data_IF_628839732269
#
_entry.id   IF_628839732269
#
_cell.length_a   1.000
_cell.length_b   1.000
_cell.length_c   1.000
_cell.angle_alpha   90.00
_cell.angle_beta   90.00
_cell.angle_gamma   90.00
#
_symmetry.space_group_name_H-M   'P 1'
#
loop_
_entity.id
_entity.type
_entity.pdbx_description
1 polymer ?
#
# COMPACT_ATOMS: atom_id res chain seq x y z
N UNK A 1 76.28 -12.75 -45.40
CA UNK A 1 75.48 -13.35 -45.31
C UNK A 1 74.22 -12.50 -44.47
N UNK A 2 73.14 -12.33 -45.06
CA UNK A 2 71.44 -11.67 -44.93
C UNK A 2 70.78 -12.51 -44.23
N UNK A 3 70.94 -11.96 -42.91
CA UNK A 3 69.49 -12.40 -42.04
C UNK A 3 69.80 -10.97 -40.53
N UNK A 4 69.22 -9.89 -41.17
CA UNK A 4 68.58 -8.87 -40.07
C UNK A 4 67.87 -8.22 -40.39
N UNK A 5 66.57 -8.00 -40.49
CA UNK A 5 65.73 -6.72 -40.99
C UNK A 5 63.90 -7.20 -40.99
N UNK A 6 63.58 -8.53 -40.48
CA UNK A 6 62.48 -8.61 -40.99
C UNK A 6 61.07 -9.09 -39.99
N UNK A 7 62.12 -8.91 -38.55
CA UNK A 7 61.11 -9.01 -37.41
C UNK A 7 60.68 -8.07 -36.73
N UNK A 8 61.14 -6.47 -36.72
CA UNK A 8 60.61 -5.34 -36.04
C UNK A 8 59.73 -4.33 -36.88
N UNK A 9 59.07 -5.12 -37.98
CA UNK A 9 57.98 -4.28 -38.79
C UNK A 9 56.43 -4.77 -38.44
N UNK A 10 57.20 -6.51 -38.51
CA UNK A 10 55.54 -7.03 -37.33
C UNK A 10 55.44 -7.13 -36.42
N UNK A 11 56.28 -6.66 -35.55
CA UNK A 11 56.18 -6.42 -33.99
C UNK A 11 55.58 -4.86 -33.79
N UNK A 12 55.64 -4.15 -34.69
CA UNK A 12 55.41 -2.24 -34.76
C UNK A 12 53.72 -2.35 -35.63
N UNK A 13 53.35 -3.24 -36.20
CA UNK A 13 51.90 -3.52 -37.14
C UNK A 13 51.09 -3.87 -36.07
N UNK A 14 51.67 -5.70 -35.29
CA UNK A 14 50.79 -5.61 -33.93
C UNK A 14 50.78 -5.21 -33.26
N UNK A 15 51.74 -4.06 -32.48
CA UNK A 15 51.55 -3.56 -31.58
C UNK A 15 50.40 -2.20 -31.58
N UNK A 16 50.38 -1.44 -33.05
CA UNK A 16 49.22 -0.59 -33.48
C UNK A 16 47.73 -1.00 -33.78
N UNK A 17 47.83 -2.09 -33.98
CA UNK A 17 46.65 -3.31 -33.45
C UNK A 17 46.02 -3.48 -32.66
N UNK A 18 46.81 -3.70 -31.72
CA UNK A 18 46.42 -4.50 -30.46
C UNK A 18 45.90 -2.55 -29.25
N UNK A 19 46.71 -1.72 -30.38
CA UNK A 19 46.54 -0.34 -29.03
C UNK A 19 44.68 0.45 -30.19
N UNK A 20 44.73 0.45 -31.26
CA UNK A 20 43.50 0.08 -32.26
C UNK A 20 42.38 -0.32 -31.44
N UNK A 21 42.46 -1.65 -31.51
CA UNK A 21 41.36 -2.42 -31.04
C UNK A 21 40.98 -2.38 -29.51
N UNK A 22 42.50 -2.17 -28.41
CA UNK A 22 42.31 -1.32 -26.89
C UNK A 22 41.45 -0.38 -27.00
N UNK A 23 41.60 1.34 -27.84
CA UNK A 23 40.90 2.11 -27.65
C UNK A 23 39.56 1.86 -27.95
N UNK A 24 38.91 0.69 -29.18
CA UNK A 24 37.93 0.80 -29.64
C UNK A 24 37.06 0.06 -28.66
N UNK A 25 37.82 -0.88 -27.74
CA UNK A 25 36.89 -1.69 -27.17
C UNK A 25 36.69 -0.83 -25.78
N UNK A 26 37.34 0.48 -25.48
CA UNK A 26 37.17 1.38 -24.09
C UNK A 26 36.63 2.85 -24.61
N UNK A 27 36.22 2.44 -26.12
CA UNK A 27 35.12 3.29 -26.47
C UNK A 27 33.46 2.50 -26.31
N UNK A 28 33.74 1.34 -26.72
CA UNK A 28 32.36 0.98 -26.91
C UNK A 28 31.98 0.07 -25.04
N UNK A 29 33.04 0.33 -24.23
CA UNK A 29 32.50 -0.11 -22.43
C UNK A 29 32.14 0.90 -21.89
N UNK A 30 32.45 2.33 -22.65
CA UNK A 30 31.44 4.17 -22.28
C UNK A 30 30.24 3.83 -22.61
N UNK A 31 29.41 3.26 -23.25
CA UNK A 31 27.96 3.07 -23.62
C UNK A 31 27.55 1.86 -22.75
N UNK A 32 27.94 1.68 -21.16
CA UNK A 32 27.23 1.61 -20.11
C UNK A 32 26.14 2.62 -20.11
N UNK A 33 24.96 2.87 -20.11
CA UNK A 33 23.84 2.75 -20.28
C UNK A 33 24.04 4.12 -18.92
N UNK A 34 24.34 5.23 -18.72
CA UNK A 34 23.58 5.90 -17.81
C UNK A 34 22.26 6.18 -17.69
N UNK A 35 22.06 5.11 -16.50
CA UNK A 35 20.13 5.23 -16.30
C UNK A 35 20.48 6.87 -15.78
N UNK A 36 19.85 7.64 -16.21
CA UNK A 36 19.72 9.01 -15.62
C UNK A 36 18.29 9.04 -14.82
N UNK A 37 19.23 8.99 -13.49
CA UNK A 37 18.29 9.18 -12.22
C UNK A 37 17.68 10.24 -12.50
N UNK A 38 16.29 9.82 -12.73
CA UNK A 38 15.39 11.17 -12.65
C UNK A 38 14.74 11.29 -11.68
N UNK A 39 15.50 11.93 -10.48
CA UNK A 39 14.59 12.66 -9.85
C UNK A 39 13.61 13.49 -9.91
N UNK A 40 12.54 13.71 -9.17
CA UNK A 40 11.44 14.03 -8.91
C UNK A 40 11.49 15.32 -9.36
N UNK A 41 10.98 16.21 -10.03
CA UNK A 41 11.24 17.80 -10.47
C UNK A 41 11.08 18.34 -9.27
N UNK A 42 12.33 19.71 -8.36
CA UNK A 42 12.09 19.98 -7.68
C UNK A 42 10.72 21.34 -7.93
N UNK A 43 9.86 21.68 -8.66
CA UNK A 43 9.30 21.96 -9.70
C UNK A 43 7.52 21.91 -8.58
N UNK A 44 7.46 21.54 -8.34
CA UNK A 44 6.05 21.24 -7.54
C UNK A 44 6.11 21.07 -6.06
N UNK A 45 5.64 21.59 -5.66
CA UNK A 45 5.13 22.04 -3.94
C UNK A 45 3.85 21.37 -3.74
N UNK A 46 3.80 20.70 -2.60
CA UNK A 46 2.71 20.79 -1.87
C UNK A 46 2.31 21.66 -0.63
N UNK A 47 1.02 22.43 -0.80
CA UNK A 47 0.40 23.40 -0.25
C UNK A 47 -0.01 23.12 0.85
N UNK A 48 -0.27 22.38 1.15
CA UNK A 48 -1.34 21.54 2.28
C UNK A 48 -1.61 20.12 1.49
N UNK A 49 -1.42 18.93 2.91
CA UNK A 49 -1.50 17.87 2.66
C UNK A 49 -2.24 16.84 4.44
N UNK A 50 -3.34 16.43 3.98
CA UNK A 50 -4.18 16.10 5.23
C UNK A 50 -4.03 14.68 4.98
N UNK A 51 -3.52 13.77 5.63
CA UNK A 51 -3.52 12.34 5.79
C UNK A 51 -4.74 11.70 7.23
N UNK A 52 -5.31 10.67 6.13
CA UNK A 52 -6.15 10.25 7.37
C UNK A 52 -6.48 8.94 7.30
N UNK A 53 -5.54 7.59 8.19
CA UNK A 53 -5.10 6.66 8.44
C UNK A 53 -6.30 5.80 9.43
N UNK A 54 -7.23 5.02 8.82
CA UNK A 54 -8.24 4.55 9.44
C UNK A 54 -7.55 2.77 10.05
N UNK A 55 -7.50 2.72 10.92
CA UNK A 55 -6.69 1.57 11.85
C UNK A 55 -8.52 0.68 12.02
N UNK A 56 -9.40 1.16 11.92
CA UNK A 56 -10.56 0.56 12.54
C UNK A 56 -10.83 -0.66 12.23
N UNK A 57 -9.81 -1.50 11.40
CA UNK A 57 -10.46 -3.00 10.92
C UNK A 57 -8.61 -3.75 11.00
N UNK A 58 -8.50 -4.86 10.26
CA UNK A 58 -7.33 -5.74 10.35
C UNK A 58 -6.69 -5.21 8.34
N UNK A 59 -7.63 -4.73 7.96
CA UNK A 59 -6.93 -3.56 6.96
C UNK A 59 -6.67 -1.96 7.15
N UNK A 60 -6.03 -1.61 6.81
CA UNK A 60 -5.18 -0.18 6.92
C UNK A 60 -6.11 0.64 5.74
N UNK A 61 -6.52 1.41 5.61
CA UNK A 61 -7.08 2.55 5.30
C UNK A 61 -6.33 3.80 4.74
N UNK A 62 -5.94 4.52 4.35
CA UNK A 62 -5.05 5.63 4.15
C UNK A 62 -5.87 6.23 3.05
N UNK A 63 -5.82 7.42 3.67
CA UNK A 63 -6.80 8.78 2.59
C UNK A 63 -5.95 9.93 2.60
N UNK A 64 -5.67 10.71 1.48
CA UNK A 64 -4.74 11.47 1.70
C UNK A 64 -5.22 12.28 0.51
N UNK A 65 -5.47 13.62 1.04
CA UNK A 65 -5.71 14.75 0.16
C UNK A 65 -4.10 16.37 -0.43
N UNK A 66 -3.91 16.26 -1.29
CA UNK A 66 -3.22 16.80 -1.28
C UNK A 66 -3.47 17.95 -1.84
N UNK A 67 -3.28 19.44 -1.98
CA UNK A 67 -2.90 20.78 -2.47
C UNK A 67 -1.68 20.83 -3.58
N UNK A 68 -1.44 20.49 -4.52
CA UNK A 68 -0.12 20.49 -5.16
C UNK A 68 -0.14 21.74 -6.33
N UNK A 69 1.02 22.51 -6.28
CA UNK A 69 0.85 23.59 -6.95
C UNK A 69 2.43 23.40 -7.76
N UNK A 70 2.20 23.79 -9.41
CA UNK A 70 3.47 23.88 -9.91
C UNK A 70 4.27 25.51 -9.90
N UNK A 71 5.21 25.25 -9.68
CA UNK A 71 6.38 26.92 -9.14
C UNK A 71 7.36 26.79 -10.16
N UNK A 72 7.36 25.20 -11.06
CA UNK A 72 8.23 25.65 -12.02
C UNK A 72 7.66 26.42 -13.09
N UNK A 73 8.41 26.36 -14.32
CA UNK A 73 7.73 27.55 -15.50
C UNK A 73 7.50 26.23 -16.54
N UNK A 74 7.60 25.07 -16.82
CA UNK A 74 6.98 24.27 -17.72
C UNK A 74 5.79 23.67 -16.91
N UNK A 75 5.12 23.17 -18.12
CA UNK A 75 3.87 22.32 -17.61
C UNK A 75 4.08 21.06 -17.18
N UNK A 76 3.56 20.54 -16.07
CA UNK A 76 3.74 19.30 -15.97
C UNK A 76 2.38 18.41 -16.12
N UNK A 77 2.47 16.99 -16.11
CA UNK A 77 1.74 15.91 -16.40
C UNK A 77 1.31 14.82 -15.82
N UNK A 78 2.29 14.61 -14.75
CA UNK A 78 2.91 13.72 -13.55
C UNK A 78 3.48 14.22 -12.50
N UNK A 79 2.47 13.62 -11.19
CA UNK A 79 2.62 13.91 -9.97
C UNK A 79 3.01 12.12 -9.09
N UNK A 80 4.36 12.61 -8.37
CA UNK A 80 4.91 11.82 -8.03
C UNK A 80 4.15 11.42 -6.34
N UNK A 81 3.90 10.15 -5.95
CA UNK A 81 3.93 10.03 -4.58
C UNK A 81 4.84 8.78 -4.35
N UNK A 82 5.78 9.01 -3.04
CA UNK A 82 6.82 8.13 -2.11
C UNK A 82 6.29 7.23 -1.51
N UNK A 83 6.51 5.93 -1.16
CA UNK A 83 6.11 4.98 -0.08
C UNK A 83 7.06 4.34 0.04
N UNK A 84 7.51 4.33 1.78
CA UNK A 84 9.22 3.83 2.15
C UNK A 84 8.69 1.97 1.90
N UNK A 85 10.15 1.15 1.76
CA UNK A 85 9.97 -0.07 1.38
C UNK A 85 8.52 -1.10 2.15
N UNK A 86 8.93 -0.71 3.96
CA UNK A 86 8.08 -1.44 4.32
C UNK A 86 6.53 -1.25 3.85
N UNK A 87 6.45 -0.22 3.38
CA UNK A 87 5.11 -0.10 3.10
C UNK A 87 4.73 -0.82 2.04
N UNK A 88 5.27 -0.44 0.76
CA UNK A 88 5.97 -1.21 -0.82
C UNK A 88 4.98 -2.24 -0.90
N UNK A 89 5.89 -3.08 0.29
CA UNK A 89 5.76 -4.67 0.60
C UNK A 89 4.37 -5.08 0.46
N UNK A 90 3.72 -4.45 1.14
CA UNK A 90 2.22 -4.41 2.27
C UNK A 90 0.82 -3.26 1.23
N UNK A 91 1.20 -3.08 -0.07
CA UNK A 91 0.58 -2.10 -0.49
C UNK A 91 -0.38 -2.72 -1.31
N UNK A 92 -1.67 -2.95 -1.24
CA UNK A 92 -2.33 -3.83 -1.89
C UNK A 92 -3.36 -3.25 -3.00
N UNK A 93 -3.25 -1.59 -2.79
CA UNK A 93 -4.33 -0.83 -4.16
C UNK A 93 -4.19 0.66 -3.40
N UNK A 94 -3.64 1.58 -4.96
CA UNK A 94 -3.14 3.06 -5.13
C UNK A 94 -4.66 3.74 -6.05
N UNK A 95 -5.25 4.23 -5.51
CA UNK A 95 -6.28 4.93 -6.50
C UNK A 95 -6.24 6.83 -6.44
N UNK A 96 -6.21 7.65 -7.35
CA UNK A 96 -6.25 8.82 -6.92
C UNK A 96 -7.28 9.22 -7.65
N UNK A 97 -7.65 10.23 -7.28
CA UNK A 97 -8.73 11.22 -8.74
C UNK A 97 -8.38 13.08 -8.14
N UNK A 98 -8.51 13.20 -9.15
CA UNK A 98 -8.36 14.83 -9.47
C UNK A 98 -9.64 15.60 -8.54
N UNK A 99 -10.18 16.23 -7.39
CA UNK A 99 -11.26 17.05 -7.58
C UNK A 99 -11.29 18.47 -8.42
N UNK A 100 -12.56 18.33 -8.58
CA UNK A 100 -13.51 19.01 -9.44
C UNK A 100 -14.50 19.79 -8.71
N UNK A 101 -14.88 21.48 -9.13
CA UNK A 101 -15.36 21.94 -8.70
C UNK A 101 -15.50 22.41 -7.10
N UNK A 102 -16.71 23.42 -6.57
CA UNK A 102 -16.14 23.90 -5.19
C UNK A 102 -17.21 23.32 -4.30
N UNK A 103 -16.89 23.19 -2.85
CA UNK A 103 -17.63 22.69 -1.93
C UNK A 103 -18.91 21.87 -1.98
N UNK A 104 -20.01 22.03 -1.95
CA UNK A 104 -21.16 20.92 -2.29
C UNK A 104 -20.74 20.33 -3.90
N UNK A 105 -20.36 20.77 -4.47
CA UNK A 105 -20.90 19.94 -5.96
C UNK A 105 -18.99 19.75 -6.39
N UNK A 106 -18.86 18.68 -5.65
CA UNK A 106 -17.24 18.13 -5.96
C UNK A 106 -17.72 17.07 -6.66
N UNK A 107 -16.95 16.85 -7.49
CA UNK A 107 -16.72 15.69 -8.62
C UNK A 107 -15.28 15.05 -8.17
N UNK A 108 -14.84 13.64 -8.21
CA UNK A 108 -14.14 13.19 -7.78
C UNK A 108 -13.67 12.60 -9.49
N UNK A 109 -12.58 13.09 -10.67
CA UNK A 109 -12.49 12.24 -11.44
C UNK A 109 -11.36 11.39 -11.31
N UNK A 110 -11.52 9.88 -11.68
CA UNK A 110 -10.20 9.19 -11.72
C UNK A 110 -9.51 9.26 -12.15
N UNK A 111 -7.65 9.78 -11.19
CA UNK A 111 -6.84 9.79 -12.45
C UNK A 111 -5.96 7.95 -12.49
N UNK A 112 -5.23 7.80 -13.41
CA UNK A 112 -4.16 6.59 -13.87
C UNK A 112 -3.13 6.69 -12.43
N UNK A 113 -3.20 6.06 -11.90
CA UNK A 113 -1.83 5.63 -11.05
C UNK A 113 -0.82 4.65 -11.33
N UNK A 114 0.25 4.39 -11.70
CA UNK A 114 1.44 3.49 -12.36
C UNK A 114 2.43 3.57 -11.34
N UNK A 115 2.91 2.46 -10.96
CA UNK A 115 4.08 1.83 -10.41
C UNK A 115 5.35 3.25 -11.53
N UNK A 116 6.12 3.82 -10.85
CA UNK A 116 7.05 4.78 -11.71
C UNK A 116 8.45 3.68 -12.24
N UNK A 117 8.76 3.79 -13.22
CA UNK A 117 10.58 3.69 -13.63
C UNK A 117 11.37 4.38 -12.90
N UNK A 118 10.69 5.29 -11.86
CA UNK A 118 12.06 6.00 -11.21
C UNK A 118 12.03 5.03 -9.81
N UNK A 119 13.23 4.67 -10.30
CA UNK A 119 13.90 3.65 -8.69
C UNK A 119 14.83 3.77 -8.28
N UNK A 120 14.55 3.59 -6.99
CA UNK A 120 15.96 3.90 -5.92
C UNK A 120 15.80 5.55 -5.30
N UNK A 121 14.46 6.12 -4.82
CA UNK A 121 14.07 6.95 -4.23
C UNK A 121 14.98 7.06 -2.54
N UNK A 122 15.14 8.03 -2.23
CA UNK A 122 16.16 8.48 -0.78
C UNK A 122 15.67 7.20 -0.35
N UNK A 123 16.56 6.45 0.49
CA UNK A 123 16.65 5.20 1.59
C UNK A 123 15.46 3.73 0.89
N UNK A 124 15.61 3.73 -0.39
CA UNK A 124 14.84 2.59 -1.06
C UNK A 124 13.48 3.11 -0.76
N UNK A 125 13.23 4.37 -0.94
CA UNK A 125 11.62 4.90 -1.78
C UNK A 125 11.30 4.53 -2.76
N UNK A 126 10.18 3.69 -2.89
CA UNK A 126 9.96 3.13 -4.25
C UNK A 126 8.65 4.91 -4.65
N UNK A 127 8.32 4.87 -6.12
CA UNK A 127 7.78 6.15 -6.34
C UNK A 127 6.51 5.39 -7.40
N UNK A 128 5.35 6.10 -7.22
CA UNK A 128 4.05 5.63 -7.99
C UNK A 128 3.66 7.48 -8.59
N UNK A 129 3.39 7.35 -9.82
CA UNK A 129 2.96 8.30 -10.81
C UNK A 129 1.50 8.52 -10.55
N UNK A 130 0.85 9.45 -10.62
CA UNK A 130 -0.24 10.15 -10.56
C UNK A 130 -0.12 10.81 -11.85
N UNK A 131 -0.56 9.93 -13.24
CA UNK A 131 -1.19 10.98 -14.30
C UNK A 131 -2.36 12.24 -14.58
N UNK A 132 -2.15 13.61 -14.55
CA UNK A 132 -2.87 14.40 -14.58
C UNK A 132 -3.59 14.26 -16.17
N UNK A 133 -5.31 14.53 -15.79
CA UNK A 133 -5.59 14.67 -17.34
C UNK A 133 -4.99 15.59 -18.30
N UNK A 134 -4.96 16.97 -17.72
CA UNK A 134 -4.58 18.24 -18.29
C UNK A 134 -3.08 18.52 -17.69
N UNK A 135 -2.21 19.23 -18.29
CA UNK A 135 -1.10 20.04 -18.13
C UNK A 135 -1.51 20.92 -16.99
N UNK A 136 -0.41 20.47 -15.78
CA UNK A 136 -0.69 21.96 -14.65
C UNK A 136 0.42 22.78 -15.12
N UNK A 137 -0.37 23.65 -15.55
CA UNK A 137 0.70 25.08 -15.82
C UNK A 137 1.63 25.77 -14.49
N UNK A 138 2.33 26.66 -14.86
CA UNK A 138 3.24 27.68 -13.61
C UNK A 138 2.39 28.12 -13.32
N UNK A 139 2.32 28.01 -11.58
CA UNK A 139 1.45 28.94 -10.22
C UNK A 139 -0.11 28.19 -10.80
N UNK A 140 -0.23 27.33 -11.21
CA UNK A 140 -1.53 26.53 -10.93
C UNK A 140 -1.69 25.38 -10.01
N UNK A 141 -2.58 25.20 -9.12
CA UNK A 141 -3.11 24.36 -8.37
C UNK A 141 -4.11 23.39 -8.39
N UNK A 142 -4.13 22.38 -8.35
CA UNK A 142 -4.84 20.81 -7.85
C UNK A 142 -5.13 20.59 -7.32
N UNK A 143 -6.22 19.85 -6.67
CA UNK A 143 -5.89 18.89 -5.35
C UNK A 143 -6.82 17.59 -5.73
N UNK A 144 -5.56 17.02 -5.21
CA UNK A 144 -5.07 15.24 -5.71
C UNK A 144 -6.47 14.79 -4.55
N UNK A 145 -7.22 13.41 -4.66
CA UNK A 145 -7.38 12.89 -3.40
C UNK A 145 -6.90 11.09 -3.68
N UNK A 146 -6.08 10.68 -2.70
CA UNK A 146 -5.23 9.83 -3.47
C UNK A 146 -5.97 8.39 -1.97
N UNK A 147 -6.55 7.56 -2.49
CA UNK A 147 -6.93 6.68 -1.55
C UNK A 147 -6.04 5.31 -1.58
N UNK A 148 -5.04 4.62 -0.41
CA UNK A 148 -4.60 3.54 -0.60
C UNK A 148 -4.55 2.82 0.35
N UNK A 149 -4.50 1.07 0.38
CA UNK A 149 -4.63 0.15 0.77
C UNK A 149 -3.69 -0.40 1.20
N UNK A 150 -2.79 -0.46 2.79
CA UNK A 150 -1.89 -1.42 3.38
C UNK A 150 -2.74 -2.72 4.27
N UNK A 151 -2.14 -4.08 3.38
CA UNK A 151 -2.73 -5.09 4.06
C UNK A 151 -1.63 -5.52 4.87
N UNK A 152 -1.72 -6.13 6.02
CA UNK A 152 -0.20 -6.77 6.76
C UNK A 152 0.65 -5.80 7.74
N UNK A 153 -0.15 -4.70 7.90
CA UNK A 153 0.83 -3.17 7.82
C UNK A 153 0.40 -3.25 10.25
N UNK A 154 -0.72 -4.25 10.78
CA UNK A 154 -0.82 -4.57 11.29
C UNK A 154 -0.32 -5.55 12.45
N UNK A 155 0.16 -5.50 13.33
CA UNK A 155 1.17 -6.66 14.20
C UNK A 155 0.91 -6.90 15.67
N UNK A 156 0.14 -8.32 15.51
CA UNK A 156 -0.11 -8.44 17.15
C UNK A 156 0.39 -8.43 17.95
N UNK A 157 0.66 -7.62 19.31
CA UNK A 157 1.33 -7.62 20.24
C UNK A 157 0.49 -7.24 21.79
N UNK A 158 0.63 -8.17 22.14
CA UNK A 158 1.31 -9.60 22.81
C UNK A 158 1.12 -10.64 21.40
N UNK A 159 1.77 -11.58 21.03
CA UNK A 159 1.40 -12.30 19.81
C UNK A 159 1.09 -13.38 20.03
N UNK A 160 0.46 -13.56 20.78
CA UNK A 160 -0.29 -14.93 21.69
C UNK A 160 -0.90 -14.17 22.64
N UNK A 161 -2.50 -15.08 22.69
CA UNK A 161 -3.58 -14.50 23.75
C UNK A 161 -4.34 -15.71 24.26
N UNK A 162 -4.87 -15.54 25.73
CA UNK A 162 -5.46 -16.19 26.00
C UNK A 162 -6.99 -15.72 25.37
N UNK A 163 -7.86 -16.78 25.94
CA UNK A 163 -9.17 -16.70 25.20
C UNK A 163 -10.28 -15.52 25.61
N UNK A 164 -10.09 -15.12 26.88
CA UNK A 164 -10.78 -13.93 27.26
C UNK A 164 -9.55 -12.83 27.60
N UNK A 165 -8.49 -12.80 26.71
CA UNK A 165 -7.58 -11.38 26.37
C UNK A 165 -8.50 -10.88 25.22
N UNK A 166 -8.12 -9.18 25.37
CA UNK A 166 -8.16 -8.60 23.86
C UNK A 166 -7.33 -8.61 23.02
N UNK A 167 -7.39 -8.28 22.02
CA UNK A 167 -6.22 -8.07 21.13
C UNK A 167 -5.72 -6.94 20.49
N UNK A 168 -4.33 -6.63 21.38
CA UNK A 168 -3.65 -5.34 21.22
C UNK A 168 -2.63 -5.67 19.46
N UNK A 169 -2.40 -4.34 19.04
CA UNK A 169 -1.83 -4.39 17.72
C UNK A 169 -1.03 -3.23 17.67
N UNK A 170 0.48 -3.39 16.94
CA UNK A 170 1.03 -2.31 16.65
C UNK A 170 0.44 -2.09 15.17
N UNK A 171 0.88 -0.22 14.74
CA UNK A 171 0.79 -0.08 13.67
C UNK A 171 2.04 0.68 13.80
N UNK A 172 2.73 0.56 12.79
CA UNK A 172 4.13 1.46 12.40
C UNK A 172 3.61 2.32 11.23
N UNK A 173 4.06 3.77 11.17
CA UNK A 173 4.42 4.24 10.19
C UNK A 173 5.17 5.74 10.68
N UNK A 174 5.33 7.04 9.87
CA UNK A 174 5.43 8.48 9.82
C UNK A 174 4.50 9.52 10.31
N UNK A 175 4.64 9.88 11.19
CA UNK A 175 3.51 11.17 11.66
C UNK A 175 3.80 12.04 10.41
N UNK A 176 4.48 12.11 9.37
CA UNK A 176 4.49 13.33 8.10
C UNK A 176 4.52 12.25 7.23
N UNK A 177 3.90 12.74 6.21
CA UNK A 177 3.68 11.92 4.81
C UNK A 177 5.51 12.39 4.04
N UNK A 178 6.32 11.07 3.93
CA UNK A 178 7.14 10.60 2.34
C UNK A 178 6.64 11.36 1.51
N UNK A 179 7.16 12.23 1.39
CA UNK A 179 7.07 13.38 -0.23
C UNK A 179 8.43 13.39 -0.76
N UNK A 180 8.20 13.47 -2.09
CA UNK A 180 9.68 13.88 -3.00
C UNK A 180 9.21 15.07 -2.57
N UNK A 181 8.83 16.14 -2.95
CA UNK A 181 8.07 17.37 -2.88
C UNK A 181 8.38 18.18 -1.35
N UNK A 182 8.63 19.09 -1.30
CA UNK A 182 8.69 20.05 0.00
C UNK A 182 6.99 20.10 0.02
N UNK A 183 6.46 20.04 1.63
CA UNK A 183 5.42 20.04 1.93
C UNK A 183 4.94 21.12 3.13
N UNK A 184 4.52 22.61 2.55
CA UNK A 184 4.44 23.57 3.34
C UNK A 184 3.66 23.77 4.59
N UNK A 185 2.19 22.90 4.32
CA UNK A 185 1.77 21.98 6.11
C UNK A 185 1.41 20.97 5.39
N UNK A 186 0.98 20.33 6.74
CA UNK A 186 0.58 18.96 6.86
C UNK A 186 0.34 18.28 8.38
N UNK A 187 -0.86 17.81 8.02
CA UNK A 187 -1.49 17.22 9.66
C UNK A 187 -1.85 16.00 8.95
N UNK A 188 -1.34 14.65 9.37
CA UNK A 188 -1.92 13.42 9.85
C UNK A 188 -2.79 12.60 11.22
N UNK A 189 -3.89 12.43 10.63
CA UNK A 189 -5.44 11.60 11.69
C UNK A 189 -5.13 10.44 11.52
N UNK A 190 -5.00 9.23 12.77
CA UNK A 190 -5.59 8.42 12.66
C UNK A 190 -5.93 7.71 14.25
N UNK A 191 -7.20 7.20 12.88
CA UNK A 191 -8.53 6.32 13.54
C UNK A 191 -8.30 5.09 14.47
N UNK A 192 -8.47 4.97 15.74
CA UNK A 192 -8.33 3.66 16.05
C UNK A 192 -10.09 3.21 16.41
N UNK A 193 -10.33 1.58 16.12
CA UNK A 193 -11.16 0.82 16.48
C UNK A 193 -11.97 1.24 17.62
N UNK A 194 -11.40 1.66 18.75
CA UNK A 194 -12.18 2.36 20.24
C UNK A 194 -11.06 2.78 20.92
N UNK A 195 -11.52 3.95 21.91
CA UNK A 195 -10.72 4.56 22.57
C UNK A 195 -9.61 3.95 23.35
N UNK A 196 -9.71 2.64 23.17
CA UNK A 196 -8.40 1.80 24.13
C UNK A 196 -7.05 1.77 23.11
N UNK A 197 -6.27 2.48 23.55
CA UNK A 197 -4.79 2.87 23.32
C UNK A 197 -3.67 3.06 24.63
N UNK A 198 -3.51 1.94 23.93
CA UNK A 198 -2.28 1.25 25.03
C UNK A 198 -0.94 2.51 25.09
N UNK A 199 -0.46 2.75 23.89
CA UNK A 199 0.31 4.02 23.75
C UNK A 199 0.47 4.44 22.45
N UNK A 200 1.02 5.46 22.31
CA UNK A 200 1.39 5.81 20.89
C UNK A 200 2.74 6.68 21.61
N UNK A 201 3.18 7.09 20.22
CA UNK A 201 4.39 7.86 19.93
C UNK A 201 4.10 9.87 20.60
N UNK A 202 4.33 10.08 21.06
CA UNK A 202 4.39 11.87 21.22
C UNK A 202 5.35 12.35 20.71
N UNK A 203 4.63 13.60 19.54
CA UNK A 203 5.57 14.18 18.92
C UNK A 203 4.95 15.11 18.54
N UNK A 204 5.44 16.75 18.82
CA UNK A 204 4.47 17.84 19.46
C UNK A 204 4.27 18.66 18.23
N UNK A 205 3.81 18.90 17.96
CA UNK A 205 2.27 18.92 18.47
C UNK A 205 1.54 17.63 18.31
N UNK A 206 1.45 16.81 19.15
CA UNK A 206 -0.03 15.75 19.41
C UNK A 206 -1.08 15.52 19.93
N UNK A 207 -2.27 15.39 18.94
CA UNK A 207 -3.59 15.83 20.01
C UNK A 207 -4.25 14.69 20.02
N UNK A 208 -4.50 14.02 21.21
CA UNK A 208 -5.76 12.85 21.15
C UNK A 208 -7.29 13.30 21.51
N UNK A 209 -8.21 13.00 20.30
CA UNK A 209 -9.56 12.97 21.05
C UNK A 209 -10.29 12.14 20.47
N UNK A 210 -11.08 11.29 21.85
CA UNK A 210 -11.70 9.91 21.28
C UNK A 210 -10.84 9.11 21.18
N UNK A 211 -11.46 8.58 19.39
CA UNK A 211 -10.40 7.60 19.02
C UNK A 211 -9.84 7.89 17.83
N UNK A 212 -9.26 8.97 17.97
CA UNK A 212 -8.38 10.09 16.76
C UNK A 212 -7.33 10.63 17.32
N UNK A 213 -5.96 9.99 16.40
CA UNK A 213 -5.02 10.75 17.32
C UNK A 213 -4.30 12.03 16.29
N UNK A 214 -4.23 12.95 16.30
CA UNK A 214 -3.65 13.82 15.50
C UNK A 214 -2.26 14.34 15.53
N UNK A 215 -1.22 14.15 14.24
CA UNK A 215 0.19 14.91 14.88
C UNK A 215 0.55 15.67 13.41
N UNK A 216 0.95 17.04 14.46
CA UNK A 216 0.63 18.21 13.72
C UNK A 216 -0.38 19.07 13.62
N UNK A 217 -0.20 20.25 12.86
CA UNK A 217 0.05 20.79 11.74
C UNK A 217 1.81 20.77 12.12
N UNK A 218 2.44 20.05 11.21
CA UNK A 218 3.60 20.84 10.90
C UNK A 218 3.74 21.46 9.48
N UNK A 219 4.81 22.37 9.64
CA UNK A 219 5.21 22.96 8.72
C UNK A 219 6.40 23.31 8.08
N UNK A 220 6.14 23.66 6.92
CA UNK A 220 7.85 23.39 5.80
C UNK A 220 8.64 22.23 5.87
N UNK A 221 7.90 20.80 5.27
CA UNK A 221 8.64 20.26 5.62
C UNK A 221 9.31 19.27 4.22
N UNK A 222 11.35 19.43 4.60
CA UNK A 222 11.83 19.05 3.20
C UNK A 222 11.14 17.64 2.77
N UNK A 223 11.78 17.50 1.32
CA UNK A 223 11.75 16.40 0.82
C UNK A 223 12.23 15.07 1.53
N UNK A 224 11.78 14.20 1.73
CA UNK A 224 11.91 12.78 2.12
C UNK A 224 12.40 13.03 3.59
N UNK A 225 11.35 13.69 3.97
CA UNK A 225 11.37 14.18 5.54
C UNK A 225 10.71 12.47 6.24
N UNK A 226 10.94 12.27 7.85
CA UNK A 226 10.68 10.80 7.95
C UNK A 226 10.87 11.24 9.08
N UNK A 227 9.19 11.26 10.03
CA UNK A 227 9.17 10.63 11.63
C UNK A 227 8.35 10.29 12.36
N UNK A 228 9.45 8.71 12.36
CA UNK A 228 8.49 7.72 12.73
C UNK A 228 7.61 7.38 13.95
N UNK A 229 6.43 7.07 14.09
CA UNK A 229 5.62 6.87 14.74
C UNK A 229 5.25 5.09 15.53
N UNK A 230 4.77 4.77 16.57
CA UNK A 230 4.11 3.86 17.00
C UNK A 230 2.85 3.80 17.48
N UNK A 231 1.78 3.10 17.72
CA UNK A 231 0.20 3.39 18.03
C UNK A 231 -0.11 1.82 18.49
N UNK A 232 -0.04 1.56 19.44
CA UNK A 232 -0.44 0.73 20.02
C UNK A 232 -1.94 0.19 20.56
N UNK A 233 -3.08 -0.32 20.65
CA UNK A 233 -4.47 -0.06 20.80
C UNK A 233 -4.94 -1.59 20.34
N UNK A 234 -6.25 -1.29 21.30
CA UNK A 234 -6.65 -2.45 21.07
C UNK A 234 -7.64 -2.82 19.44
N UNK A 235 -7.63 -3.83 19.33
CA UNK A 235 -8.00 -4.19 17.63
C UNK A 235 -8.85 -5.75 17.91
N UNK A 236 -9.70 -5.60 18.25
CA UNK A 236 -10.75 -7.15 18.23
C UNK A 236 -11.41 -7.21 17.27
N UNK A 237 -10.87 -6.81 16.24
CA UNK A 237 -11.77 -7.47 14.44
C UNK A 237 -10.92 -8.61 14.01
N UNK A 238 -11.85 -9.88 13.69
CA UNK A 238 -11.20 -10.95 13.13
C UNK A 238 -10.18 -10.44 12.18
N UNK A 239 -8.90 -11.00 11.70
CA UNK A 239 -7.90 -10.82 10.82
C UNK A 239 -8.04 -11.82 9.67
N UNK A 240 -8.56 -11.91 8.96
CA UNK A 240 -9.26 -12.70 8.18
C UNK A 240 -7.95 -12.62 6.83
N UNK A 241 -6.99 -13.72 6.79
CA UNK A 241 -6.35 -13.71 5.56
C UNK A 241 -6.71 -14.92 4.60
N UNK A 242 -6.93 -14.60 3.39
CA UNK A 242 -6.51 -15.89 2.26
C UNK A 242 -5.67 -15.84 1.75
N UNK A 243 -4.44 -17.03 2.40
CA UNK A 243 -3.75 -17.42 1.87
C UNK A 243 -3.73 -17.96 0.20
N UNK A 244 -4.36 -18.59 -0.37
CA UNK A 244 -4.70 -18.82 -1.87
C UNK A 244 -6.23 -19.25 -1.94
N UNK A 245 -6.31 -18.65 -3.22
CA UNK A 245 -7.60 -18.24 -3.93
C UNK A 245 -7.71 -19.28 -5.40
N UNK A 246 -8.00 -20.43 -5.62
CA UNK A 246 -8.37 -20.90 -6.26
C UNK A 246 -10.02 -20.71 -6.85
N UNK A 247 -9.94 -19.64 -8.12
CA UNK A 247 -11.74 -19.57 -8.83
C UNK A 247 -11.33 -20.69 -9.95
N UNK A 248 -12.37 -21.33 -10.10
CA UNK A 248 -12.45 -22.04 -11.54
C UNK A 248 -13.87 -21.53 -11.64
N UNK A 249 -13.72 -21.15 -13.12
CA UNK A 249 -15.15 -20.58 -14.15
C UNK A 249 -15.19 -21.61 -15.21
N UNK A 250 -16.48 -22.51 -15.27
CA UNK A 250 -16.92 -23.53 -16.06
C UNK A 250 -17.90 -22.64 -17.01
N UNK A 251 -17.30 -22.58 -18.28
CA UNK A 251 -18.64 -22.00 -18.85
C UNK A 251 -19.32 -22.99 -20.12
N UNK A 252 -20.76 -22.95 -20.10
CA UNK A 252 -21.31 -24.10 -20.76
C UNK A 252 -21.91 -23.36 -22.21
N UNK A 253 -21.86 -23.44 -23.42
CA UNK A 253 -22.63 -22.83 -24.35
C UNK A 253 -23.93 -23.86 -24.47
N UNK A 254 -24.15 -24.31 -23.04
CA UNK A 254 -25.67 -24.81 -23.19
C UNK A 254 -26.81 -24.09 -22.37
N UNK A 255 -25.85 -23.16 -21.96
CA UNK A 255 -26.35 -21.92 -21.02
C UNK A 255 -25.84 -21.92 -19.28
N UNK A 256 -24.83 -22.32 -19.32
CA UNK A 256 -24.73 -21.95 -17.70
C UNK A 256 -23.13 -21.99 -17.66
N UNK A 257 -23.23 -20.99 -16.40
CA UNK A 257 -21.57 -20.27 -15.96
C UNK A 257 -21.78 -20.91 -14.47
N UNK A 258 -20.78 -22.20 -14.07
CA UNK A 258 -20.24 -22.25 -12.79
C UNK A 258 -19.33 -21.75 -12.48
N UNK A 259 -19.37 -21.20 -10.86
CA UNK A 259 -18.00 -20.34 -10.57
C UNK A 259 -17.61 -21.18 -9.51
N UNK A 260 -16.93 -22.32 -9.02
CA UNK A 260 -16.21 -22.71 -8.02
C UNK A 260 -14.77 -21.94 -7.12
N UNK A 261 -14.99 -21.68 -5.70
CA UNK A 261 -13.70 -20.74 -5.09
C UNK A 261 -13.34 -21.97 -3.74
N UNK A 262 -12.20 -22.06 -4.00
CA UNK A 262 -11.51 -22.88 -3.24
C UNK A 262 -10.64 -21.59 -1.86
N UNK A 263 -11.02 -21.47 -0.98
CA UNK A 263 -10.15 -21.10 0.09
C UNK A 263 -9.43 -21.57 0.65
N UNK A 264 -8.36 -21.27 1.10
CA UNK A 264 -7.38 -21.47 2.18
C UNK A 264 -7.45 -19.92 2.79
N UNK A 265 -8.22 -19.98 4.63
CA UNK A 265 -8.07 -18.75 4.80
C UNK A 265 -7.51 -19.27 6.44
N UNK A 266 -7.10 -18.38 6.79
CA UNK A 266 -5.80 -18.33 8.02
C UNK A 266 -6.13 -17.26 9.32
N UNK A 267 -6.34 -17.15 10.07
CA UNK A 267 -6.31 -16.12 11.56
C UNK A 267 -4.95 -15.44 11.68
N UNK A 268 -4.75 -14.27 10.97
CA UNK A 268 -3.31 -13.44 10.93
C UNK A 268 -3.01 -13.04 12.44
N UNK A 269 -4.02 -12.52 12.98
CA UNK A 269 -3.96 -11.84 14.55
C UNK A 269 -3.06 -12.65 15.68
N UNK A 270 -3.61 -12.27 16.68
CA UNK A 270 -2.89 -12.96 17.65
C UNK A 270 -3.03 -14.43 17.89
N UNK A 271 -2.29 -14.81 17.79
CA UNK A 271 -2.39 -16.46 17.98
C UNK A 271 -3.20 -17.05 20.39
N UNK A 272 -3.93 -18.00 19.65
CA UNK A 272 -4.47 -18.69 21.04
C UNK A 272 -3.43 -19.31 21.62
N UNK A 273 -3.55 -18.28 23.03
CA UNK A 273 -2.34 -19.30 24.18
C UNK A 273 -3.50 -20.28 24.77
N UNK A 274 -2.88 -21.24 25.72
CA UNK A 274 -3.25 -22.34 26.27
C UNK A 274 -4.30 -23.07 25.80
N UNK A 275 -5.35 -23.49 26.71
CA UNK A 275 -6.54 -24.55 26.22
C UNK A 275 -7.68 -23.63 26.05
N UNK A 276 -8.46 -23.94 24.77
CA UNK A 276 -9.47 -23.64 24.57
C UNK A 276 -11.02 -24.16 25.11
N UNK A 277 -11.44 -23.48 25.66
CA UNK A 277 -12.77 -23.78 26.97
C UNK A 277 -14.00 -23.52 25.84
N UNK A 278 -14.87 -24.50 25.86
CA UNK A 278 -15.93 -24.51 24.95
C UNK A 278 -17.05 -23.85 26.03
N UNK A 279 -16.91 -23.72 26.91
CA UNK A 279 -18.28 -23.82 28.31
C UNK A 279 -17.42 -21.86 28.55
N UNK A 280 -16.11 -21.57 28.62
CA UNK A 280 -16.19 -20.12 28.47
C UNK A 280 -16.54 -19.72 27.53
N UNK A 281 -16.47 -19.91 26.46
CA UNK A 281 -16.82 -19.30 24.83
C UNK A 281 -18.14 -19.19 24.65
N UNK A 282 -18.93 -19.83 25.36
CA UNK A 282 -20.64 -19.93 24.88
C UNK A 282 -21.00 -19.30 26.45
N UNK A 283 -20.58 -19.32 27.37
CA UNK A 283 -20.87 -18.60 28.73
C UNK A 283 -20.50 -17.26 28.57
N UNK A 284 -19.50 -16.60 27.95
CA UNK A 284 -18.87 -14.93 28.09
C UNK A 284 -19.01 -14.82 26.36
N UNK A 285 -19.54 -14.80 26.00
CA UNK A 285 -19.80 -14.35 24.36
C UNK A 285 -18.95 -12.69 24.20
N UNK A 286 -18.97 -12.05 24.50
CA UNK A 286 -18.66 -10.61 25.75
C UNK A 286 -17.33 -10.16 25.39
N UNK A 287 -16.73 -11.52 26.19
CA UNK A 287 -15.29 -10.86 26.56
C UNK A 287 -14.13 -12.43 25.82
N UNK A 288 -15.33 -13.94 25.80
CA UNK A 288 -14.08 -14.66 25.44
C UNK A 288 -14.80 -14.60 23.63
N UNK A 289 -13.09 -14.98 23.21
CA UNK A 289 -13.48 -15.59 21.83
C UNK A 289 -13.82 -14.21 21.34
N UNK A 290 -13.50 -12.67 21.46
CA UNK A 290 -13.62 -11.43 20.52
C UNK A 290 -12.81 -11.29 18.95
N UNK A 291 -11.89 -11.76 18.98
CA UNK A 291 -10.97 -12.07 18.12
C UNK A 291 -11.24 -12.61 16.96
N UNK A 292 -11.92 -13.98 17.53
CA UNK A 292 -12.04 -15.07 16.52
C UNK A 292 -13.15 -14.54 15.40
N UNK A 293 -12.98 -15.66 14.24
CA UNK A 293 -14.16 -15.72 13.70
C UNK A 293 -14.95 -16.35 14.16
N UNK A 294 -16.15 -15.84 13.20
CA UNK A 294 -17.58 -16.28 14.54
C UNK A 294 -18.56 -16.19 12.81
N UNK A 295 -18.43 -15.72 12.07
CA UNK A 295 -18.89 -15.91 10.41
C UNK A 295 -18.31 -15.22 9.58
N UNK A 296 -18.60 -15.90 8.44
CA UNK A 296 -17.97 -15.19 6.90
C UNK A 296 -19.13 -14.72 5.89
N UNK A 297 -18.73 -13.65 5.88
CA UNK A 297 -19.81 -13.13 4.66
C UNK A 297 -19.34 -12.59 3.34
N UNK A 298 -19.78 -13.57 2.49
CA UNK A 298 -19.96 -13.32 0.98
C UNK A 298 -20.77 -13.13 0.24
N UNK A 299 -20.68 -11.82 0.08
CA UNK A 299 -21.05 -11.17 -1.46
C UNK A 299 -21.20 -11.80 -2.88
N UNK A 300 -22.75 -12.29 -3.19
CA UNK A 300 -22.38 -13.21 -4.80
C UNK A 300 -23.74 -12.40 -5.26
N UNK A 301 -23.37 -12.31 -6.89
CA UNK A 301 -24.02 -11.79 -7.64
C UNK A 301 -25.51 -11.71 -7.57
N UNK A 302 -26.43 -11.17 -7.63
CA UNK A 302 -27.58 -11.03 -7.88
C UNK A 302 -28.45 -12.50 -8.28
N UNK A 303 -28.16 -12.90 -9.68
CA UNK A 303 -28.84 -14.09 -10.43
C UNK A 303 -28.13 -15.29 -10.39
N UNK A 304 -26.72 -15.39 -8.70
CA UNK A 304 -26.31 -16.73 -8.60
C UNK A 304 -27.50 -17.78 -7.91
N UNK A 305 -28.00 -18.98 -8.35
CA UNK A 305 -28.53 -20.18 -7.77
C UNK A 305 -27.37 -21.25 -7.84
N UNK A 306 -28.29 -22.51 -7.31
CA UNK A 306 -27.72 -23.57 -6.84
C UNK A 306 -26.07 -23.44 -6.05
N UNK A 307 -26.55 -22.66 -5.20
CA UNK A 307 -25.10 -22.30 -4.11
C UNK A 307 -25.19 -23.65 -3.20
N UNK A 308 -23.67 -24.09 -3.23
CA UNK A 308 -23.30 -24.97 -1.76
C UNK A 308 -22.32 -24.91 -1.51
N UNK A 309 -21.94 -25.06 -0.34
CA UNK A 309 -20.46 -24.95 0.59
C UNK A 309 -20.40 -25.92 1.01
N UNK A 310 -19.10 -26.22 0.78
CA UNK A 310 -18.21 -27.13 1.67
C UNK A 310 -17.04 -27.29 2.00
N UNK A 311 -16.32 -28.34 2.77
CA UNK A 311 -14.90 -28.16 3.68
C UNK A 311 -14.64 -29.60 2.67
N UNK A 312 -13.58 -29.95 2.68
CA UNK A 312 -12.45 -31.16 2.30
C UNK A 312 -12.96 -32.92 3.16
N UNK A 313 -13.85 -32.59 3.98
CA UNK A 313 -14.30 -33.68 4.11
C UNK A 313 -16.30 -33.60 3.91
N UNK A 314 -16.96 -32.91 3.72
CA UNK A 314 -18.20 -32.96 3.22
C UNK A 314 -19.28 -31.58 3.17
N UNK A 315 -20.10 -31.64 3.36
CA UNK A 315 -21.37 -30.41 3.21
C UNK A 315 -21.26 -29.64 4.26
N UNK A 316 -21.19 -28.33 4.41
CA UNK A 316 -21.10 -27.91 5.62
C UNK A 316 -22.87 -26.94 5.88
N UNK A 317 -23.58 -27.51 6.77
CA UNK A 317 -24.79 -27.52 6.94
C UNK A 317 -25.18 -25.38 7.84
N UNK A 318 -24.47 -25.61 8.61
CA UNK A 318 -24.61 -24.28 9.21
C UNK A 318 -24.21 -22.66 8.31
N UNK A 319 -24.95 -22.72 7.35
CA UNK A 319 -24.51 -21.74 6.38
C UNK A 319 -26.70 -20.86 6.39
N UNK A 320 -26.01 -19.95 5.76
CA UNK A 320 -27.43 -19.47 5.34
C UNK A 320 -27.42 -18.01 4.33
N UNK A 321 -27.93 -18.21 3.25
CA UNK A 321 -28.06 -17.85 2.01
C UNK A 321 -29.15 -16.59 1.77
N UNK A 322 -29.26 -15.05 2.40
CA UNK A 322 -29.78 -14.31 1.89
C UNK A 322 -30.07 -13.86 1.02
N UNK A 323 -31.54 -13.37 0.12
CA UNK A 323 -31.89 -13.37 -1.05
C UNK A 323 -32.58 -11.71 -1.27
N UNK A 324 -31.58 -10.70 -1.29
CA UNK A 324 -32.13 -9.55 -1.55
C UNK A 324 -31.88 -8.81 -3.06
N UNK A 325 -31.17 -7.71 -3.22
CA UNK A 325 -30.92 -7.19 -4.49
C UNK A 325 -29.18 -7.10 -4.42
N UNK A 326 -29.09 -7.89 -3.39
CA UNK A 326 -27.59 -8.75 -3.47
C UNK A 326 -27.47 -10.23 -2.86
N UNK A 327 -27.03 -11.19 -3.47
CA UNK A 327 -27.15 -12.14 -2.29
C UNK A 327 -26.17 -12.61 -1.53
N UNK A 328 -26.42 -12.95 0.10
CA UNK A 328 -25.07 -12.92 0.85
C UNK A 328 -25.75 -13.71 1.69
N UNK A 329 -24.33 -14.84 1.28
CA UNK A 329 -24.41 -16.28 2.05
C UNK A 329 -23.49 -15.57 3.60
N UNK A 330 -23.88 -16.19 4.46
CA UNK A 330 -23.61 -16.41 6.16
C UNK A 330 -22.91 -17.92 6.21
N UNK A 331 -21.62 -17.89 6.37
CA UNK A 331 -20.48 -19.91 6.69
C UNK A 331 -20.78 -19.58 7.84
#
# INVERSE_FOLDING_TARGET
>A
SLFESTTDMRSKQEMEVSLRCTILFLTILTIFSQSSFSTPSNDLHILNAERRVDLSSHIVKVFLTLKVENTGTSPIWEVYLSFPPTQVENLALVKAALVVGKRKKKTYVPLDVNLSELRDGLNGAQFYSIFLHDELKSGEIVTLEVLYILTRSLEPFPAEISQGDSQLVYYRDSAIILSPYNVKEQMTYVKTPSAKVESYTVLEPTKRVSTELQYGKYIDQAPYSYSPIIVHFENNSPFAVVEELLREVEISHWGSVQVTEHYKLVHAGARHKGIFSRVEYQSRPSISGISSFKHLLVQLPPRVHSVYYRDGIGNISTSRLRVGAKKVLTI
#
